data_IF_053241119603
#
_entry.id   IF_053241119603
#
_cell.length_a   1.000
_cell.length_b   1.000
_cell.length_c   1.000
_cell.angle_alpha   90.00
_cell.angle_beta   90.00
_cell.angle_gamma   90.00
#
_symmetry.space_group_name_H-M   'P 1'
#
loop_
_entity.id
_entity.type
_entity.pdbx_description
1 polymer ?
#
# COMPACT_ATOMS: atom_id res chain seq x y z
N UNK A 1 -16.95 15.32 -21.51
CA UNK A 1 -17.37 15.17 -19.76
C UNK A 1 -16.35 14.22 -18.78
N UNK A 2 -15.54 14.70 -18.53
CA UNK A 2 -14.71 14.12 -17.64
C UNK A 2 -15.36 13.60 -16.60
N UNK A 3 -15.89 12.20 -16.17
CA UNK A 3 -16.66 12.01 -15.06
C UNK A 3 -16.00 11.60 -14.15
N UNK A 4 -15.60 12.71 -12.87
CA UNK A 4 -14.73 12.96 -11.73
C UNK A 4 -15.46 11.64 -10.99
N UNK A 5 -15.11 10.66 -10.91
CA UNK A 5 -15.48 9.55 -9.73
C UNK A 5 -14.92 9.75 -8.25
N UNK A 6 -15.98 10.19 -7.60
CA UNK A 6 -15.63 10.21 -6.60
C UNK A 6 -15.73 9.30 -5.92
N UNK A 7 -14.59 8.87 -5.60
CA UNK A 7 -13.77 7.73 -5.24
C UNK A 7 -15.00 7.56 -3.54
N UNK A 8 -15.33 6.50 -3.47
CA UNK A 8 -16.92 6.48 -1.78
C UNK A 8 -15.67 7.16 -0.59
N UNK A 9 -15.84 7.95 0.04
CA UNK A 9 -15.33 8.76 1.29
C UNK A 9 -14.99 7.50 2.12
N UNK A 10 -15.85 5.93 2.20
CA UNK A 10 -15.36 4.44 2.96
C UNK A 10 -14.39 4.59 2.82
N UNK A 11 -13.76 4.01 1.33
CA UNK A 11 -12.70 3.45 0.74
C UNK A 11 -11.53 4.24 0.72
N UNK A 12 -11.83 5.62 0.87
CA UNK A 12 -10.75 6.93 1.45
C UNK A 12 -9.85 5.48 3.01
N UNK A 13 -10.36 5.57 3.87
CA UNK A 13 -10.35 4.95 5.26
C UNK A 13 -9.83 3.59 4.96
N UNK A 14 -10.63 2.81 3.86
CA UNK A 14 -10.49 1.39 3.96
C UNK A 14 -8.94 1.43 3.80
N UNK A 15 -8.45 1.97 2.53
CA UNK A 15 -7.49 2.43 2.09
C UNK A 15 -6.00 2.86 2.91
N UNK A 16 -6.52 3.79 3.40
CA UNK A 16 -5.57 4.57 4.74
C UNK A 16 -5.22 3.12 5.64
N UNK A 17 -6.48 2.34 6.22
CA UNK A 17 -6.34 1.52 7.30
C UNK A 17 -4.64 0.80 6.50
N UNK A 18 -5.37 -0.04 5.78
CA UNK A 18 -4.86 -0.95 4.96
C UNK A 18 -3.41 -0.87 5.02
N UNK A 19 -3.11 0.50 4.33
CA UNK A 19 -1.71 1.02 4.25
C UNK A 19 -0.95 0.68 5.31
N UNK A 20 -1.46 1.74 6.08
CA UNK A 20 -0.90 1.62 7.58
C UNK A 20 -0.51 0.66 8.62
N UNK A 21 -1.68 -0.45 8.34
CA UNK A 21 -1.34 -1.60 9.24
C UNK A 21 -0.56 -2.20 8.61
N UNK A 22 -0.24 -2.59 7.26
CA UNK A 22 0.96 -2.82 6.44
C UNK A 22 2.29 -2.73 6.72
N UNK A 23 2.27 -1.02 6.75
CA UNK A 23 3.89 -0.66 6.88
C UNK A 23 4.10 -1.07 8.48
N UNK A 24 2.99 -0.44 9.58
CA UNK A 24 3.43 -1.13 10.88
C UNK A 24 3.86 -2.55 11.01
N UNK A 25 3.54 -3.81 10.25
CA UNK A 25 3.79 -5.36 10.33
C UNK A 25 5.03 -5.03 9.83
N UNK A 26 5.59 -4.56 8.50
CA UNK A 26 7.25 -3.82 7.80
C UNK A 26 8.06 -3.89 8.72
N UNK A 27 7.57 -2.84 9.51
CA UNK A 27 8.00 -2.57 10.52
C UNK A 27 8.79 -3.08 12.03
N UNK A 28 8.10 -4.43 12.05
CA UNK A 28 8.15 -5.24 12.83
C UNK A 28 8.72 -6.18 12.60
N UNK A 29 8.73 -6.91 11.51
CA UNK A 29 9.25 -7.47 10.94
C UNK A 29 11.03 -7.27 10.56
N UNK A 30 11.01 -5.89 10.18
CA UNK A 30 12.92 -5.60 10.65
C UNK A 30 13.48 -5.61 12.06
N UNK A 31 12.64 -5.76 12.93
CA UNK A 31 13.30 -5.44 14.64
C UNK A 31 13.13 -7.05 14.92
N UNK A 32 12.82 -7.95 14.38
CA UNK A 32 12.87 -9.42 14.72
C UNK A 32 14.07 -9.87 14.28
N UNK A 33 15.02 -9.91 15.00
CA UNK A 33 16.40 -10.96 14.02
C UNK A 33 15.81 -11.95 13.81
N UNK A 34 17.40 -12.65 12.96
CA UNK A 34 16.73 -13.98 12.48
C UNK A 34 17.13 -15.07 13.54
N UNK A 35 15.20 -15.51 13.24
CA UNK A 35 15.01 -16.79 14.52
C UNK A 35 16.64 -17.91 13.83
N UNK A 36 17.04 -18.33 15.35
CA UNK A 36 18.29 -19.38 14.85
C UNK A 36 17.32 -21.04 14.14
N UNK A 37 17.45 -20.84 13.05
CA UNK A 37 17.79 -22.07 12.23
C UNK A 37 17.12 -21.99 10.94
N UNK A 38 18.85 -21.61 10.18
CA UNK A 38 18.97 -22.82 9.29
C UNK A 38 19.09 -21.94 7.95
N UNK A 39 20.23 -21.85 7.29
CA UNK A 39 20.84 -21.17 5.86
C UNK A 39 20.92 -20.08 5.24
N UNK A 40 21.92 -19.68 5.77
CA UNK A 40 22.44 -18.22 4.46
C UNK A 40 21.88 -18.23 3.63
N UNK A 41 21.32 -17.24 2.82
CA UNK A 41 22.06 -16.09 2.40
C UNK A 41 21.83 -15.00 2.34
N UNK A 42 22.74 -14.54 2.03
CA UNK A 42 23.91 -13.31 1.94
C UNK A 42 23.50 -12.50 1.19
N UNK A 43 22.12 -11.70 1.88
CA UNK A 43 22.33 -10.02 1.47
C UNK A 43 21.57 -9.51 2.77
N UNK A 44 22.30 -8.35 3.33
CA UNK A 44 22.03 -7.76 4.49
C UNK A 44 21.12 -6.66 3.78
N UNK A 45 19.69 -7.10 3.88
CA UNK A 45 18.72 -5.68 3.94
C UNK A 45 19.59 -4.57 4.71
N UNK A 46 20.12 -3.44 4.16
CA UNK A 46 20.09 -2.08 5.48
C UNK A 46 19.57 -2.26 5.80
N UNK A 47 19.68 -2.39 7.12
CA UNK A 47 18.40 -2.54 8.38
C UNK A 47 18.96 -0.62 8.78
N UNK A 48 17.31 -0.54 8.84
CA UNK A 48 17.30 1.30 8.74
C UNK A 48 17.75 1.89 9.86
N UNK A 49 18.39 2.70 10.55
CA UNK A 49 18.76 3.15 11.39
C UNK A 49 17.54 2.98 12.75
N UNK A 50 17.93 2.34 13.80
CA UNK A 50 16.87 2.16 14.62
C UNK A 50 15.96 3.50 15.49
N UNK A 51 16.90 4.83 15.52
CA UNK A 51 15.89 5.78 15.75
C UNK A 51 14.90 5.79 14.52
N UNK A 52 15.35 5.90 13.37
CA UNK A 52 14.79 6.48 12.07
C UNK A 52 13.00 5.20 12.10
N UNK A 53 13.35 4.16 12.54
CA UNK A 53 12.46 2.78 12.77
C UNK A 53 11.62 2.93 13.25
N UNK A 54 12.27 3.89 15.16
CA UNK A 54 11.00 4.36 15.69
C UNK A 54 10.44 6.02 16.08
N UNK A 55 10.85 6.11 14.43
CA UNK A 55 10.00 7.80 14.28
C UNK A 55 9.09 7.37 13.75
N UNK A 56 9.41 5.97 12.22
CA UNK A 56 8.25 5.93 11.58
C UNK A 56 7.05 5.10 12.21
N UNK A 57 7.48 4.13 13.26
CA UNK A 57 6.42 3.43 14.08
C UNK A 57 5.63 4.66 14.71
N UNK A 58 6.51 5.44 15.36
CA UNK A 58 5.02 6.50 15.90
C UNK A 58 4.29 7.48 15.14
N UNK A 59 5.17 7.86 13.75
CA UNK A 59 4.26 8.57 12.71
C UNK A 59 3.10 7.27 12.38
N UNK A 60 3.33 6.17 12.32
CA UNK A 60 2.14 4.87 11.40
C UNK A 60 1.27 4.92 12.89
N UNK A 61 1.79 4.80 14.15
CA UNK A 61 0.54 4.94 15.73
C UNK A 61 -0.14 6.23 15.79
N UNK A 62 0.59 7.16 15.12
CA UNK A 62 0.07 8.14 15.47
C UNK A 62 -0.95 8.95 14.22
N UNK A 63 -0.71 8.60 13.07
CA UNK A 63 -1.49 8.46 11.71
C UNK A 63 -2.73 7.02 11.88
N UNK A 64 -2.81 6.19 12.97
CA UNK A 64 -3.60 5.58 12.75
C UNK A 64 -4.48 5.82 14.09
N UNK A 65 -4.43 6.50 14.66
CA UNK A 65 -5.31 7.22 15.84
C UNK A 65 -6.04 8.60 15.21
N UNK A 66 -5.33 9.14 14.26
CA UNK A 66 -6.03 10.31 13.75
C UNK A 66 -6.77 10.05 12.60
N UNK A 67 -6.69 8.43 11.92
CA UNK A 67 -8.24 7.53 11.21
C UNK A 67 -8.57 7.61 11.87
N UNK A 68 -8.83 6.97 13.48
CA UNK A 68 -10.05 6.39 14.07
C UNK A 68 -10.75 7.97 14.50
N UNK A 69 -10.05 8.82 14.63
CA UNK A 69 -11.10 9.90 14.97
C UNK A 69 -11.94 10.59 13.88
N UNK A 70 -11.38 10.51 12.63
CA UNK A 70 -11.53 10.59 11.44
C UNK A 70 -13.00 9.94 11.08
N UNK A 71 -12.62 8.77 11.46
CA UNK A 71 -13.62 7.44 11.02
C UNK A 71 -14.53 8.07 12.17
N UNK A 72 -14.64 8.06 13.10
CA UNK A 72 -15.54 8.73 14.12
C UNK A 72 -16.57 9.75 13.77
N UNK A 73 -15.86 10.87 13.41
CA UNK A 73 -16.67 12.16 13.08
C UNK A 73 -16.92 11.50 11.58
N UNK A 74 -16.40 11.06 10.61
CA UNK A 74 -17.52 10.34 9.31
C UNK A 74 -18.74 9.84 9.88
N UNK A 75 -18.88 8.87 10.51
CA UNK A 75 -20.06 8.67 10.88
C UNK A 75 -21.09 8.95 11.05
N UNK A 76 -20.56 10.38 11.72
CA UNK A 76 -21.61 11.15 12.30
C UNK A 76 -22.45 12.30 11.08
N UNK A 77 -21.49 12.56 10.06
CA UNK A 77 -21.50 13.64 8.71
C UNK A 77 -21.84 13.32 7.76
N UNK A 78 -21.24 11.83 7.63
CA UNK A 78 -21.58 11.35 5.95
C UNK A 78 -22.65 9.38 6.11
N UNK A 79 -22.30 9.07 7.23
CA UNK A 79 -23.47 8.27 7.62
C UNK A 79 -22.25 7.00 7.22
N UNK A 80 -21.09 6.83 7.28
CA UNK A 80 -20.06 5.79 6.93
C UNK A 80 -19.78 5.06 8.10
N UNK A 81 -20.43 3.99 8.18
CA UNK A 81 -20.23 3.32 9.02
C UNK A 81 -19.44 2.14 8.85
N UNK A 82 -18.24 1.83 9.81
CA UNK A 82 -16.96 1.35 9.52
C UNK A 82 -17.36 -0.25 10.06
N UNK A 83 -18.35 -0.72 10.85
CA UNK A 83 -19.05 -2.20 11.08
C UNK A 83 -19.24 -2.69 9.89
N UNK A 84 -19.55 -1.90 8.83
CA UNK A 84 -20.27 -2.69 7.78
C UNK A 84 -19.16 -3.01 6.35
N UNK A 85 -17.66 -2.28 6.78
CA UNK A 85 -16.57 -2.42 6.08
C UNK A 85 -16.05 -3.71 6.03
N UNK A 86 -15.82 -4.39 5.03
CA UNK A 86 -14.28 -5.83 5.02
C UNK A 86 -13.49 -5.64 5.58
N UNK A 87 -12.44 -4.34 5.83
CA UNK A 87 -11.97 -3.76 6.15
C UNK A 87 -11.82 -3.90 7.88
N UNK A 88 -12.96 -3.00 8.33
CA UNK A 88 -12.75 -2.74 9.85
C UNK A 88 -13.24 -3.79 10.15
N UNK A 89 -14.40 -4.37 9.69
CA UNK A 89 -15.23 -5.38 10.39
C UNK A 89 -15.15 -6.91 9.06
N UNK A 90 -14.03 -7.36 9.26
CA UNK A 90 -13.84 -8.48 8.35
C UNK A 90 -14.14 -9.73 8.44
N UNK A 91 -15.23 -10.53 7.73
CA UNK A 91 -16.46 -11.58 8.13
C UNK A 91 -15.70 -12.42 8.47
N UNK A 92 -13.98 -12.78 8.46
CA UNK A 92 -13.30 -13.65 8.54
C UNK A 92 -12.43 -13.02 9.49
N UNK A 93 -12.23 -13.22 10.74
CA UNK A 93 -10.72 -13.02 11.62
C UNK A 93 -9.54 -13.53 11.12
N UNK A 94 -9.91 -14.34 10.63
CA UNK A 94 -8.15 -15.03 9.87
C UNK A 94 -7.60 -14.14 8.29
N UNK A 95 -8.79 -12.99 7.80
CA UNK A 95 -8.32 -12.57 6.93
C UNK A 95 -6.85 -11.43 7.59
N UNK A 96 -6.30 -11.54 6.49
CA UNK A 96 -4.72 -11.11 6.73
C UNK A 96 -4.70 -9.40 6.22
N UNK A 97 -3.94 -8.54 6.31
CA UNK A 97 -3.71 -7.07 6.19
C UNK A 97 -3.49 -7.37 4.63
N UNK A 98 -2.43 -8.20 4.18
CA UNK A 98 -2.45 -8.92 3.01
C UNK A 98 -3.50 -9.16 1.65
N UNK A 99 -4.42 -9.69 2.99
CA UNK A 99 -6.16 -9.94 1.56
C UNK A 99 -6.45 -8.94 1.79
N UNK A 100 -6.49 -8.13 2.29
CA UNK A 100 -7.07 -6.42 2.10
C UNK A 100 -6.00 -5.97 1.23
N UNK A 101 -4.75 -5.67 1.14
CA UNK A 101 -4.58 -5.03 0.21
C UNK A 101 -4.48 -6.00 -1.28
N UNK A 102 -4.40 -7.14 -1.46
CA UNK A 102 -5.17 -7.60 -2.74
C UNK A 102 -6.66 -7.27 -3.00
N UNK A 103 -7.66 -7.25 -2.26
CA UNK A 103 -8.90 -6.77 -2.35
C UNK A 103 -8.93 -4.75 -2.81
N UNK A 104 -8.27 -4.25 -1.76
CA UNK A 104 -8.06 -2.92 -2.57
C UNK A 104 -6.97 -3.04 -4.26
N UNK A 105 -6.17 -3.73 -4.21
CA UNK A 105 -5.74 -3.78 -5.35
C UNK A 105 -6.29 -4.34 -6.47
N UNK A 106 -6.99 -5.05 -6.32
CA UNK A 106 -7.97 -5.40 -7.35
C UNK A 106 -9.30 -4.44 -7.78
N UNK A 107 -9.67 -3.91 -6.58
CA UNK A 107 -10.22 -2.61 -6.34
C UNK A 107 -10.32 -1.14 -7.80
N UNK A 108 -8.39 -1.17 -7.37
CA UNK A 108 -7.78 -0.29 -7.97
C UNK A 108 -7.62 -0.38 -9.63
N UNK A 109 -7.29 -1.51 -9.89
CA UNK A 109 -7.19 -2.51 -11.32
C UNK A 109 -8.26 -2.00 -11.81
N UNK A 110 -9.70 -2.32 -11.30
CA UNK A 110 -10.85 -2.08 -11.98
C UNK A 110 -10.88 -0.76 -12.56
N UNK A 111 -11.50 0.26 -11.25
CA UNK A 111 -11.05 1.59 -11.43
C UNK A 111 -9.81 1.79 -12.73
N UNK A 112 -8.47 1.57 -12.43
CA UNK A 112 -7.85 2.30 -13.49
C UNK A 112 -7.85 1.54 -14.53
N UNK A 113 -8.40 0.28 -14.91
CA UNK A 113 -8.32 -0.60 -15.92
C UNK A 113 -7.16 -0.11 -16.87
N UNK A 114 -7.63 0.87 -18.11
CA UNK A 114 -7.30 1.90 -19.10
C UNK A 114 -5.56 2.29 -19.11
N UNK A 115 -5.26 3.25 -17.84
CA UNK A 115 -4.21 3.41 -17.26
C UNK A 115 -3.09 2.46 -17.04
N UNK A 116 -3.50 1.49 -16.15
CA UNK A 116 -2.56 0.38 -15.70
C UNK A 116 -2.55 -0.79 -17.35
N UNK A 117 -3.31 -0.59 -18.03
CA UNK A 117 -2.91 -1.58 -19.12
C UNK A 117 -2.09 -0.69 -19.97
N UNK A 118 -1.92 0.37 -20.65
CA UNK A 118 -1.16 1.20 -21.01
C UNK A 118 0.22 1.36 -20.35
N UNK A 119 0.57 1.34 -19.09
CA UNK A 119 1.47 1.58 -18.34
C UNK A 119 2.07 -0.07 -18.28
N UNK A 120 1.78 -0.72 -18.04
CA UNK A 120 1.97 -2.43 -18.76
C UNK A 120 2.93 -2.43 -20.08
N UNK A 121 1.97 -1.99 -20.88
CA UNK A 121 2.67 -1.87 -22.30
C UNK A 121 4.19 -1.34 -22.34
N UNK A 122 3.63 -0.27 -21.47
CA UNK A 122 5.08 0.47 -21.89
C UNK A 122 6.24 -0.24 -21.42
N UNK A 123 6.00 -0.38 -20.11
CA UNK A 123 6.82 -1.63 -18.85
C UNK A 123 7.18 -2.53 -19.98
N UNK A 124 6.60 -3.18 -20.41
CA UNK A 124 6.70 -4.79 -21.02
C UNK A 124 7.62 -4.40 -22.49
N UNK A 125 7.65 -3.13 -23.29
CA UNK A 125 8.14 -2.73 -24.55
C UNK A 125 9.63 -2.93 -24.57
N UNK A 126 10.52 -2.81 -22.76
CA UNK A 126 11.42 -2.61 -23.18
C UNK A 126 12.15 -3.34 -21.81
N UNK A 127 13.79 -3.49 -21.78
CA UNK A 127 14.03 -3.70 -20.10
C UNK A 127 13.21 -3.49 -19.32
N UNK A 128 12.55 -4.37 -18.33
CA UNK A 128 12.31 -3.87 -16.90
C UNK A 128 13.11 -3.21 -16.10
N UNK A 129 13.67 -1.69 -15.69
CA UNK A 129 14.12 -1.18 -14.92
C UNK A 129 13.18 -0.56 -14.04
N UNK A 130 14.16 -0.20 -12.69
CA UNK A 130 13.25 0.05 -11.80
C UNK A 130 12.49 1.47 -12.47
N UNK A 131 13.71 2.66 -12.97
CA UNK A 131 13.13 3.50 -13.08
C UNK A 131 12.10 4.02 -13.98
N UNK A 132 11.75 2.63 -15.07
CA UNK A 132 10.68 2.74 -16.49
C UNK A 132 9.66 2.62 -15.12
N UNK A 133 9.59 1.52 -14.07
CA UNK A 133 8.37 1.12 -13.64
C UNK A 133 8.34 2.37 -12.68
N UNK A 134 8.90 3.24 -12.14
CA UNK A 134 8.41 4.35 -11.10
C UNK A 134 8.43 5.57 -11.98
N UNK A 135 8.71 5.84 -12.82
CA UNK A 135 8.17 6.62 -14.02
C UNK A 135 6.34 6.19 -14.35
N UNK A 136 6.10 5.31 -14.92
CA UNK A 136 5.32 4.49 -15.09
C UNK A 136 4.16 4.59 -13.97
N UNK A 137 4.57 4.31 -12.55
CA UNK A 137 3.64 4.49 -11.55
C UNK A 137 3.03 5.89 -11.54
N UNK A 138 3.88 6.67 -11.72
CA UNK A 138 3.64 8.46 -11.43
C UNK A 138 2.90 8.86 -12.45
N UNK A 139 3.24 8.45 -13.38
CA UNK A 139 1.87 8.51 -14.64
C UNK A 139 0.88 8.19 -14.26
N UNK A 140 0.73 6.85 -14.06
CA UNK A 140 -0.63 6.16 -13.96
C UNK A 140 -1.17 6.80 -12.46
N UNK A 141 -0.44 7.32 -11.64
CA UNK A 141 -1.42 7.80 -10.08
C UNK A 141 -1.82 9.26 -10.78
N UNK A 142 -1.63 9.72 -11.44
CA UNK A 142 -2.67 10.97 -12.17
C UNK A 142 -3.60 11.19 -12.63
N UNK A 143 -3.80 9.03 -13.00
CA UNK A 143 -5.43 8.86 -13.36
C UNK A 143 -6.26 8.34 -12.01
N UNK A 144 -5.36 8.17 -10.78
CA UNK A 144 -6.15 7.90 -9.68
C UNK A 144 -6.23 8.84 -8.79
N UNK A 145 -7.27 9.24 -8.06
CA UNK A 145 -8.24 10.51 -7.25
C UNK A 145 -7.83 9.81 -5.18
N UNK A 146 -7.61 10.58 -4.45
CA UNK A 146 -7.96 10.45 -3.26
C UNK A 146 -6.59 9.71 -2.87
N UNK A 147 -7.16 8.71 -1.90
CA UNK A 147 -5.95 7.39 -1.13
C UNK A 147 -5.48 6.87 -2.60
N UNK A 148 -6.39 6.21 -3.45
CA UNK A 148 -5.68 5.41 -4.42
C UNK A 148 -4.44 5.98 -5.50
N UNK A 149 -4.18 7.06 -5.22
CA UNK A 149 -2.81 7.67 -6.21
C UNK A 149 -1.77 7.38 -4.84
N UNK A 150 -2.00 7.54 -3.74
CA UNK A 150 -1.47 7.00 -2.02
C UNK A 150 -0.76 5.30 -2.36
N UNK A 151 -2.05 4.85 -2.57
CA UNK A 151 -1.83 3.58 -2.48
C UNK A 151 -0.60 2.95 -3.70
N UNK A 152 -0.98 3.67 -5.03
CA UNK A 152 -0.02 3.43 -6.41
C UNK A 152 1.33 3.75 -6.04
N UNK A 153 1.25 5.31 -5.43
CA UNK A 153 2.64 5.77 -5.38
C UNK A 153 3.67 4.93 -3.95
N UNK A 154 2.74 4.42 -2.89
CA UNK A 154 3.22 3.73 -1.74
C UNK A 154 4.08 2.19 -2.25
N UNK A 155 3.02 1.61 -3.26
CA UNK A 155 3.30 0.56 -3.96
C UNK A 155 4.65 0.78 -4.78
N UNK A 156 4.86 1.56 -5.84
CA UNK A 156 6.31 2.14 -6.25
C UNK A 156 7.53 1.98 -5.81
N UNK A 157 7.21 2.63 -3.96
CA UNK A 157 8.46 2.78 -3.09
C UNK A 157 8.70 1.84 -2.50
N UNK A 158 7.53 1.34 -2.20
CA UNK A 158 8.12 -0.30 -1.32
C UNK A 158 8.51 -1.01 -2.35
N UNK A 159 8.14 -1.19 -3.29
CA UNK A 159 9.10 -2.31 -4.30
C UNK A 159 10.43 -1.55 -4.92
N UNK A 160 10.84 -0.45 -4.49
CA UNK A 160 11.87 0.29 -4.65
C UNK A 160 12.90 -0.48 -3.66
N UNK A 161 12.21 -0.74 -2.46
CA UNK A 161 13.33 -1.17 -1.04
C UNK A 161 13.55 -2.85 -1.17
N UNK A 162 12.32 -3.47 -2.52
CA UNK A 162 12.50 -4.92 -2.90
C UNK A 162 13.38 -5.61 -4.25
N UNK A 163 13.78 -4.12 -4.83
CA UNK A 163 14.57 -4.38 -6.28
C UNK A 163 15.85 -4.99 -6.45
N UNK A 164 16.08 -4.49 -5.05
CA UNK A 164 17.61 -4.74 -4.92
C UNK A 164 18.37 -6.32 -5.37
N UNK A 165 17.31 -7.08 -5.45
CA UNK A 165 17.46 -8.42 -5.81
C UNK A 165 16.87 -9.43 -6.81
N UNK A 166 16.47 -8.10 -7.48
CA UNK A 166 14.74 -9.21 -8.63
C UNK A 166 16.13 -8.93 -9.96
N UNK A 167 16.93 -9.76 -10.24
CA UNK A 167 17.45 -10.28 -11.31
C UNK A 167 16.59 -10.72 -12.11
N UNK A 168 15.42 -9.61 -12.63
CA UNK A 168 14.42 -9.67 -14.02
C UNK A 168 15.38 -10.33 -15.17
N UNK A 169 15.65 -11.64 -15.30
CA UNK A 169 16.48 -12.04 -15.95
C UNK A 169 14.88 -12.78 -17.00
N UNK A 170 14.85 -11.84 -17.96
CA UNK A 170 13.82 -12.08 -19.08
C UNK A 170 13.87 -13.60 -19.33
#
# INVERSE_FOLDING_TARGET
MASSTTVPLGFHYETKYVVLSYLGLLSQEKQEGPSPQGVQLEVVPQSLDPEVLLKVKSEIEEELKSLEKEVSEAFTSTGFDCHTSPVFSPANPESSIEDCLAHLGERVSQDLKEPLHKALQVILSQPVTYQAYRECTVETAVHASGWNKHFILAQANLRKTMWPGMSLTV
#
